data_IF_010012099428
#
_entry.id   IF_010012099428
#
_cell.length_a   1.000
_cell.length_b   1.000
_cell.length_c   1.000
_cell.angle_alpha   90.00
_cell.angle_beta   90.00
_cell.angle_gamma   90.00
#
_symmetry.space_group_name_H-M   'P 1'
#
loop_
_entity.id
_entity.type
_entity.pdbx_description
1 polymer ?
#
# COMPACT_ATOMS: atom_id res chain seq x y z
N UNK A 1 -63.35 24.43 -23.23
CA UNK A 1 -63.20 23.68 -21.79
C UNK A 1 -61.91 22.63 -21.88
N UNK A 2 -60.67 22.33 -21.35
CA UNK A 2 -59.77 21.11 -21.73
C UNK A 2 -60.17 20.20 -20.90
N UNK A 3 -59.67 19.39 -21.81
CA UNK A 3 -60.79 17.84 -21.24
C UNK A 3 -59.57 17.28 -20.86
N UNK A 4 -59.92 16.30 -19.59
CA UNK A 4 -59.18 15.72 -19.07
C UNK A 4 -58.01 14.85 -19.64
N UNK A 5 -58.15 14.43 -20.60
CA UNK A 5 -57.17 13.92 -22.14
C UNK A 5 -56.17 14.84 -22.05
N UNK A 6 -56.21 15.91 -22.32
CA UNK A 6 -55.39 17.23 -22.84
C UNK A 6 -54.31 17.39 -21.49
N UNK A 7 -55.43 17.74 -20.46
CA UNK A 7 -54.52 17.87 -18.91
C UNK A 7 -53.22 16.94 -18.79
N UNK A 8 -53.69 15.85 -19.22
CA UNK A 8 -52.82 14.17 -18.79
C UNK A 8 -52.14 14.71 -19.86
N UNK A 9 -52.13 14.96 -20.79
CA UNK A 9 -51.25 15.23 -22.45
C UNK A 9 -49.87 16.16 -22.01
N UNK A 10 -50.67 17.13 -21.24
CA UNK A 10 -49.77 18.26 -21.40
C UNK A 10 -48.62 18.41 -19.78
N UNK A 11 -49.58 17.52 -19.39
CA UNK A 11 -48.65 16.61 -17.43
C UNK A 11 -47.72 15.80 -18.21
N UNK A 12 -47.95 15.29 -19.39
CA UNK A 12 -46.57 13.84 -19.21
C UNK A 12 -45.40 14.60 -20.38
N UNK A 13 -45.96 15.93 -21.12
CA UNK A 13 -45.22 16.69 -21.52
C UNK A 13 -43.92 17.65 -20.68
N UNK A 14 -44.98 18.50 -19.34
CA UNK A 14 -44.00 18.98 -18.32
C UNK A 14 -43.25 17.67 -18.07
N UNK A 15 -43.57 16.81 -17.79
CA UNK A 15 -42.85 15.97 -17.09
C UNK A 15 -41.90 15.23 -17.75
N UNK A 16 -41.77 15.28 -18.66
CA UNK A 16 -40.56 14.49 -20.16
C UNK A 16 -39.64 15.83 -20.03
N UNK A 17 -40.01 16.87 -20.59
CA UNK A 17 -39.03 18.11 -20.33
C UNK A 17 -38.02 18.52 -19.21
N UNK A 18 -39.28 18.05 -17.48
CA UNK A 18 -38.04 17.89 -16.36
C UNK A 18 -37.30 16.84 -16.22
N UNK A 19 -37.54 15.20 -16.47
CA UNK A 19 -36.52 14.43 -16.84
C UNK A 19 -35.52 14.52 -17.44
N UNK A 20 -35.66 15.06 -18.74
CA UNK A 20 -34.72 15.61 -19.68
C UNK A 20 -33.73 16.93 -18.85
N UNK A 21 -34.60 17.73 -18.60
CA UNK A 21 -33.20 18.95 -17.61
C UNK A 21 -32.41 17.99 -16.39
N UNK A 22 -33.18 17.58 -15.79
CA UNK A 22 -32.37 16.41 -14.23
C UNK A 22 -31.71 15.92 -14.73
N UNK A 23 -31.83 15.08 -16.01
CA UNK A 23 -30.68 14.00 -16.78
C UNK A 23 -29.33 14.62 -17.15
N UNK A 24 -29.64 16.15 -17.73
CA UNK A 24 -28.40 16.41 -18.69
C UNK A 24 -28.07 17.35 -16.94
N UNK A 25 -28.89 18.25 -16.24
CA UNK A 25 -27.70 18.42 -15.17
C UNK A 25 -27.12 17.30 -14.19
N UNK A 26 -27.52 16.27 -13.81
CA UNK A 26 -26.39 15.07 -13.59
C UNK A 26 -25.54 14.80 -14.32
N UNK A 27 -25.70 14.59 -15.95
CA UNK A 27 -24.66 14.21 -16.50
C UNK A 27 -23.61 15.82 -16.75
N UNK A 28 -23.71 16.56 -16.25
CA UNK A 28 -22.73 17.75 -16.32
C UNK A 28 -22.28 17.68 -14.34
N UNK A 29 -22.87 17.13 -13.87
CA UNK A 29 -22.35 17.18 -12.47
C UNK A 29 -21.83 15.65 -12.41
N UNK A 30 -22.04 14.84 -12.69
CA UNK A 30 -21.19 13.46 -13.14
C UNK A 30 -19.78 13.64 -13.85
N UNK A 31 -19.65 14.50 -15.05
CA UNK A 31 -18.42 14.67 -15.69
C UNK A 31 -17.08 15.60 -14.61
N UNK A 32 -17.90 16.85 -14.18
CA UNK A 32 -17.12 17.14 -12.79
C UNK A 32 -16.36 16.51 -11.76
N UNK A 33 -17.12 15.44 -11.30
CA UNK A 33 -17.28 14.82 -9.99
C UNK A 33 -16.16 13.63 -10.48
N UNK A 34 -16.18 13.31 -11.49
CA UNK A 34 -15.84 11.76 -12.44
C UNK A 34 -14.64 12.63 -13.10
N UNK A 35 -14.49 13.99 -12.84
CA UNK A 35 -12.82 14.60 -13.67
C UNK A 35 -12.07 14.66 -11.98
N UNK A 36 -13.01 15.31 -11.43
CA UNK A 36 -11.86 15.04 -9.85
C UNK A 36 -11.49 14.13 -9.19
N UNK A 37 -12.11 13.05 -9.83
CA UNK A 37 -11.74 11.89 -8.66
C UNK A 37 -10.91 10.56 -10.09
N UNK A 38 -10.52 11.63 -10.92
CA UNK A 38 -9.44 11.23 -11.93
C UNK A 38 -8.26 10.99 -11.34
N UNK A 39 -7.43 10.08 -10.98
CA UNK A 39 -5.90 9.87 -10.08
C UNK A 39 -5.00 11.16 -10.96
N UNK A 40 -5.20 11.48 -12.54
CA UNK A 40 -4.37 12.49 -12.97
C UNK A 40 -4.97 14.07 -12.13
N UNK A 41 -6.10 14.35 -11.75
CA UNK A 41 -6.56 15.57 -11.28
C UNK A 41 -6.23 15.19 -9.52
N UNK A 42 -5.97 14.20 -9.32
CA UNK A 42 -5.74 14.46 -7.78
C UNK A 42 -3.91 14.66 -7.46
N UNK A 43 -3.68 14.48 -8.76
CA UNK A 43 -2.04 14.65 -9.02
C UNK A 43 -1.84 15.89 -9.11
N UNK A 44 -3.30 16.29 -10.04
CA UNK A 44 -2.39 17.76 -10.42
C UNK A 44 -3.05 18.89 -9.07
N UNK A 45 -3.63 18.52 -8.13
CA UNK A 45 -4.05 19.32 -6.98
C UNK A 45 -3.26 18.98 -6.44
N UNK A 46 -2.02 18.36 -6.18
CA UNK A 46 -0.87 18.10 -5.35
C UNK A 46 0.35 18.54 -5.79
N UNK A 47 0.34 19.13 -7.44
CA UNK A 47 1.17 19.88 -8.02
C UNK A 47 1.10 21.57 -7.91
N UNK A 48 -0.58 21.65 -8.10
CA UNK A 48 -1.05 22.96 -7.89
C UNK A 48 -0.63 23.82 -6.86
N UNK A 49 -0.25 25.32 -6.65
CA UNK A 49 0.91 25.91 -5.65
C UNK A 49 0.13 25.70 -4.36
N UNK A 50 -1.30 25.71 -3.94
CA UNK A 50 -2.45 26.07 -3.12
C UNK A 50 -1.93 24.75 -1.98
N UNK A 51 -1.43 23.27 -2.40
CA UNK A 51 -0.87 22.27 -1.21
C UNK A 51 0.99 22.76 -0.60
N UNK A 52 1.66 23.35 -1.86
CA UNK A 52 2.68 23.92 -1.90
C UNK A 52 3.01 24.45 -0.49
N UNK A 53 1.89 25.65 -0.51
CA UNK A 53 2.50 26.71 0.78
C UNK A 53 1.55 26.03 2.13
N UNK A 54 0.22 25.00 1.96
CA UNK A 54 0.07 23.91 3.42
C UNK A 54 0.69 23.09 3.86
N UNK A 55 1.35 22.87 3.00
CA UNK A 55 2.76 21.28 3.30
C UNK A 55 3.54 21.79 3.46
N UNK A 56 4.07 22.89 3.46
CA UNK A 56 5.36 23.67 3.92
C UNK A 56 6.26 23.27 3.03
N UNK A 57 6.35 24.06 2.15
CA UNK A 57 6.93 23.79 0.83
C UNK A 57 7.38 22.53 -0.25
N UNK A 58 8.18 22.54 -1.13
CA UNK A 58 8.99 21.54 -2.17
C UNK A 58 9.12 20.29 -1.35
N UNK A 59 9.80 20.60 0.20
CA UNK A 59 10.32 18.93 0.63
C UNK A 59 9.34 18.57 0.85
N UNK A 60 7.89 18.91 1.55
CA UNK A 60 6.81 18.08 2.03
C UNK A 60 6.72 16.87 0.65
N UNK A 61 6.73 17.21 -0.71
CA UNK A 61 6.17 17.11 -1.60
C UNK A 61 7.17 15.80 -2.17
N UNK A 62 8.41 16.06 -2.03
CA UNK A 62 9.54 15.52 -2.41
C UNK A 62 9.67 14.03 -1.75
N UNK A 63 9.60 14.57 0.38
CA UNK A 63 9.47 13.64 0.88
C UNK A 63 8.37 12.39 0.92
N UNK A 64 6.86 13.02 0.21
CA UNK A 64 5.92 12.05 0.08
C UNK A 64 6.21 11.18 -1.41
N UNK A 65 6.80 11.60 -1.90
CA UNK A 65 7.24 10.82 -3.21
C UNK A 65 8.41 10.20 -2.97
N UNK A 66 9.30 10.32 -2.50
CA UNK A 66 10.44 9.56 -1.64
C UNK A 66 9.69 8.61 -0.92
N UNK A 67 8.76 8.96 0.10
CA UNK A 67 8.11 8.08 0.44
C UNK A 67 7.41 6.91 -0.48
N UNK A 68 6.69 7.53 -1.45
CA UNK A 68 5.84 6.11 -2.19
C UNK A 68 6.77 5.51 -2.69
N UNK A 69 7.81 6.26 -3.38
CA UNK A 69 9.03 5.21 -4.22
C UNK A 69 9.93 4.57 -3.51
N UNK A 70 10.07 4.52 -2.17
CA UNK A 70 10.58 3.74 -1.32
C UNK A 70 9.47 2.81 -0.92
N UNK A 71 8.38 3.20 -0.96
CA UNK A 71 7.38 2.30 -0.27
C UNK A 71 7.19 0.92 -1.58
N UNK A 72 7.22 1.70 -2.70
CA UNK A 72 7.43 0.83 -4.19
C UNK A 72 8.20 -0.27 -4.01
N UNK A 73 9.06 0.62 -3.81
CA UNK A 73 10.69 -0.12 -4.32
C UNK A 73 10.79 -1.40 -3.13
N UNK A 74 10.41 -0.93 -1.74
CA UNK A 74 10.32 -1.76 -0.71
C UNK A 74 9.29 -2.84 -0.80
N UNK A 75 8.05 -2.26 -1.27
CA UNK A 75 7.44 -3.68 -1.34
C UNK A 75 7.25 -4.94 -2.96
N UNK A 76 8.21 -4.39 -3.77
CA UNK A 76 8.99 -5.25 -4.72
C UNK A 76 9.45 -5.47 -4.34
N UNK A 77 10.82 -5.46 -3.46
CA UNK A 77 12.08 -6.17 -2.57
C UNK A 77 11.77 -6.76 -1.59
N UNK A 78 11.01 -6.69 -0.95
CA UNK A 78 10.07 -7.56 0.47
C UNK A 78 9.21 -8.08 0.54
N UNK A 79 8.13 -7.84 -0.24
CA UNK A 79 6.67 -8.74 -0.07
C UNK A 79 6.27 -9.18 -1.25
N UNK A 80 6.15 -8.60 -2.83
CA UNK A 80 6.15 -8.95 -3.91
C UNK A 80 6.63 -9.28 -5.11
N UNK A 81 8.04 -9.30 -5.24
CA UNK A 81 9.21 -9.64 -6.56
C UNK A 81 9.82 -10.74 -6.24
N UNK A 82 10.18 -11.47 -5.00
CA UNK A 82 11.42 -12.18 -5.25
C UNK A 82 11.42 -13.80 -4.77
N UNK A 83 10.94 -14.33 -5.00
CA UNK A 83 10.96 -15.96 -4.57
C UNK A 83 12.25 -16.50 -3.44
N UNK A 84 13.70 -15.71 -4.28
CA UNK A 84 14.76 -15.45 -4.03
C UNK A 84 16.01 -14.36 -4.00
N UNK A 85 15.69 -12.79 -3.86
CA UNK A 85 16.54 -12.15 -3.85
C UNK A 85 17.15 -11.80 -2.64
N UNK A 86 15.99 -11.55 -1.36
CA UNK A 86 16.50 -11.28 0.06
C UNK A 86 17.15 -12.28 0.34
N UNK A 87 16.32 -13.52 0.03
CA UNK A 87 16.97 -14.89 0.40
C UNK A 87 18.60 -15.22 0.34
N UNK A 88 19.15 -14.84 -1.46
CA UNK A 88 20.39 -15.20 -1.82
C UNK A 88 21.34 -13.59 -1.00
N UNK A 89 20.74 -12.55 -1.22
CA UNK A 89 21.74 -11.90 -0.62
C UNK A 89 22.03 -12.04 1.07
N UNK A 90 20.81 -12.24 1.98
CA UNK A 90 21.68 -12.79 3.15
C UNK A 90 21.94 -14.30 2.78
N UNK A 91 22.14 -15.23 2.28
CA UNK A 91 22.73 -16.55 2.04
C UNK A 91 24.16 -16.03 1.35
N UNK A 92 24.56 -14.90 0.76
CA UNK A 92 25.82 -14.35 -0.19
C UNK A 92 26.38 -14.22 0.83
N UNK A 93 25.47 -12.98 1.77
CA UNK A 93 26.33 -12.50 2.87
C UNK A 93 26.70 -13.44 4.27
N UNK A 94 26.18 -14.22 4.63
CA UNK A 94 26.32 -15.42 5.43
C UNK A 94 27.48 -16.67 4.57
N UNK A 95 27.82 -16.46 3.51
CA UNK A 95 28.36 -17.54 2.38
C UNK A 95 29.84 -17.05 2.43
N UNK A 96 29.69 -15.20 2.53
CA UNK A 96 31.04 -14.38 2.50
C UNK A 96 31.80 -14.37 4.24
N UNK A 97 30.29 -14.30 4.70
CA UNK A 97 31.05 -14.72 6.14
C UNK A 97 31.77 -15.58 6.69
N UNK A 98 31.37 -17.11 6.19
CA UNK A 98 31.76 -18.38 6.47
C UNK A 98 33.18 -18.56 5.75
N UNK A 99 33.34 -17.72 4.40
CA UNK A 99 34.40 -18.38 3.80
C UNK A 99 35.66 -17.25 4.22
N UNK A 100 35.38 -15.82 5.01
CA UNK A 100 36.11 -15.28 5.47
C UNK A 100 36.63 -15.85 7.06
N UNK A 101 35.82 -16.70 7.56
CA UNK A 101 36.12 -17.51 8.70
C UNK A 101 36.73 -18.80 8.45
N UNK A 102 37.08 -19.73 6.92
CA UNK A 102 37.25 -20.71 6.93
C UNK A 102 39.11 -20.79 6.62
N UNK A 103 39.58 -19.46 7.08
CA UNK A 103 41.17 -19.62 7.20
C UNK A 103 41.67 -20.11 8.29
N UNK A 104 41.42 -22.16 8.54
CA UNK A 104 41.95 -22.66 8.95
C UNK A 104 41.62 -23.37 10.34
N UNK A 105 39.87 -23.43 10.32
CA UNK A 105 39.95 -24.76 11.29
C UNK A 105 38.82 -25.28 11.29
N UNK A 106 38.38 -26.41 10.83
CA UNK A 106 36.73 -27.08 10.37
C UNK A 106 36.01 -27.33 11.88
N UNK A 107 36.36 -27.26 12.59
CA UNK A 107 36.02 -27.99 13.92
C UNK A 107 35.57 -26.37 14.85
N UNK A 108 36.06 -25.22 14.41
CA UNK A 108 35.04 -24.05 14.60
C UNK A 108 34.08 -23.72 14.33
N UNK A 109 33.85 -23.93 12.78
CA UNK A 109 32.74 -24.11 11.98
C UNK A 109 31.59 -25.11 12.46
N UNK A 110 31.53 -26.03 13.02
CA UNK A 110 30.79 -27.37 13.47
C UNK A 110 30.57 -26.74 15.00
N UNK A 111 31.33 -26.45 16.15
CA UNK A 111 30.97 -25.93 16.96
C UNK A 111 30.00 -24.68 16.99
N UNK A 112 30.21 -23.75 15.82
CA UNK A 112 29.60 -22.29 15.61
C UNK A 112 28.60 -22.94 14.92
N UNK A 113 27.87 -23.71 14.11
CA UNK A 113 27.14 -24.43 13.53
C UNK A 113 26.17 -24.80 14.55
N UNK A 114 26.82 -25.79 15.22
CA UNK A 114 26.00 -26.56 16.49
C UNK A 114 25.39 -25.93 17.59
N UNK A 115 26.18 -24.39 17.88
CA UNK A 115 25.44 -23.65 18.76
C UNK A 115 24.54 -22.79 18.27
N UNK A 116 24.49 -22.25 16.88
CA UNK A 116 23.25 -21.57 16.19
C UNK A 116 22.29 -22.56 15.95
N UNK A 117 22.44 -23.52 15.98
CA UNK A 117 21.33 -24.65 15.71
C UNK A 117 20.68 -24.53 16.93
N UNK A 118 21.46 -25.08 17.78
CA UNK A 118 21.01 -25.57 19.08
C UNK A 118 20.12 -24.27 19.92
N UNK A 119 20.76 -22.52 19.55
CA UNK A 119 20.18 -21.70 19.53
C UNK A 119 18.41 -21.56 19.42
N UNK A 120 18.44 -22.24 18.11
CA UNK A 120 17.30 -21.56 17.37
C UNK A 120 16.70 -22.94 17.43
N UNK A 121 16.90 -24.16 17.74
CA UNK A 121 16.03 -25.27 18.06
C UNK A 121 15.92 -25.52 19.52
N UNK A 122 16.35 -25.21 20.15
CA UNK A 122 16.24 -25.28 21.86
C UNK A 122 14.87 -24.58 22.06
N UNK A 123 13.69 -25.19 22.02
CA UNK A 123 12.38 -25.09 23.20
C UNK A 123 12.86 -24.77 24.54
N UNK A 124 11.86 -24.36 24.76
CA UNK A 124 12.38 -23.58 26.44
C UNK A 124 11.65 -25.01 27.38
N UNK A 125 11.81 -25.35 28.41
CA UNK A 125 11.69 -26.51 28.76
C UNK A 125 10.68 -25.82 30.28
N UNK A 126 9.65 -26.54 30.24
CA UNK A 126 8.06 -25.72 30.83
C UNK A 126 8.80 -26.88 32.26
N UNK A 127 9.46 -26.09 33.36
CA UNK A 127 9.94 -25.93 34.39
C UNK A 127 9.59 -25.29 35.69
N UNK A 128 8.23 -24.49 35.94
CA UNK A 128 7.61 -23.61 36.86
C UNK A 128 6.23 -23.97 37.00
N UNK A 129 6.33 -25.54 37.36
CA UNK A 129 4.69 -25.69 37.67
C UNK A 129 4.60 -26.80 39.46
N UNK A 130 6.07 -26.46 39.81
CA UNK A 130 6.28 -27.45 40.98
C UNK A 130 6.25 -26.51 42.17
N UNK A 131 6.50 -25.16 42.45
CA UNK A 131 6.45 -24.29 43.24
C UNK A 131 5.15 -23.68 43.95
N UNK A 132 4.29 -24.40 43.47
CA UNK A 132 3.34 -23.88 43.90
C UNK A 132 2.08 -24.29 44.57
N UNK A 133 2.39 -26.20 44.90
CA UNK A 133 1.22 -26.78 46.10
C UNK A 133 2.82 -27.46 46.99
N UNK A 134 3.45 -26.60 47.07
CA UNK A 134 4.34 -27.09 48.47
C UNK A 134 4.52 -26.20 49.91
#
# INVERSE_FOLDING_TARGET
>A
MKNEYDNLREAILLLKKKRRIERNLLNENFQDTLESIKPINLIKGLFTQKSFNELGGSSSIIDTLMGLATGYISKKTFVGGSHNLFKNGLGMLLQMGIQNLTISNSDTIKVFGKKILQSIFKKKPEDELETLYR
#
